data_IF_049493805988
#
_entry.id   IF_049493805988
#
_cell.length_a   1.000
_cell.length_b   1.000
_cell.length_c   1.000
_cell.angle_alpha   90.00
_cell.angle_beta   90.00
_cell.angle_gamma   90.00
#
_symmetry.space_group_name_H-M   'P 1'
#
loop_
_entity.id
_entity.type
_entity.pdbx_description
1 polymer ?
#
# COMPACT_ATOMS: atom_id res chain seq x y z
N UNK A 1 9.54 -25.76 -12.16
CA UNK A 1 7.78 -26.66 -11.90
C UNK A 1 7.64 -25.90 -10.32
N UNK A 2 6.58 -25.76 -10.12
CA UNK A 2 6.01 -25.13 -8.83
C UNK A 2 4.80 -25.90 -8.47
N UNK A 3 4.57 -25.93 -6.80
CA UNK A 3 3.81 -26.97 -6.51
C UNK A 3 2.72 -25.98 -5.84
N UNK A 4 1.42 -25.61 -5.85
CA UNK A 4 0.39 -25.14 -5.12
C UNK A 4 -0.23 -25.78 -4.12
N UNK A 5 -0.54 -25.32 -2.61
CA UNK A 5 -1.05 -26.51 -1.97
C UNK A 5 -1.98 -25.14 -1.28
N UNK A 6 -3.32 -26.25 -1.39
CA UNK A 6 -4.67 -24.84 -1.23
C UNK A 6 -5.66 -25.74 -0.39
N UNK A 7 -6.54 -25.12 0.29
CA UNK A 7 -7.80 -25.66 0.65
C UNK A 7 -8.96 -25.72 0.11
N UNK A 8 -9.09 -25.00 -0.95
CA UNK A 8 -10.11 -25.01 -1.75
C UNK A 8 -10.13 -26.24 -2.96
N UNK A 9 -11.55 -26.71 -2.60
CA UNK A 9 -11.01 -28.16 -3.03
C UNK A 9 -12.04 -28.74 -4.26
N UNK A 10 -13.03 -27.72 -4.46
CA UNK A 10 -13.73 -27.94 -5.53
C UNK A 10 -13.08 -27.38 -6.56
N UNK A 11 -12.44 -28.12 -7.67
CA UNK A 11 -12.01 -27.79 -8.87
C UNK A 11 -12.59 -27.50 -10.37
N UNK A 12 -14.41 -27.23 -10.35
CA UNK A 12 -14.69 -26.54 -11.01
C UNK A 12 -15.35 -25.22 -10.30
N UNK A 13 -15.46 -24.70 -9.12
CA UNK A 13 -15.51 -23.50 -8.98
C UNK A 13 -14.17 -22.75 -8.71
N UNK A 14 -12.91 -23.56 -8.25
CA UNK A 14 -11.48 -23.26 -8.44
C UNK A 14 -10.41 -24.08 -9.57
N UNK A 15 -10.82 -23.78 -10.43
CA UNK A 15 -9.47 -24.67 -11.78
C UNK A 15 -7.91 -24.23 -11.35
N UNK A 16 -7.54 -25.30 -11.41
CA UNK A 16 -5.59 -25.10 -10.97
C UNK A 16 -5.00 -23.88 -11.92
N UNK A 17 -5.56 -23.62 -13.12
CA UNK A 17 -4.91 -22.65 -14.03
C UNK A 17 -5.18 -21.27 -13.70
N UNK A 18 -6.49 -21.30 -13.06
CA UNK A 18 -7.00 -19.70 -12.32
C UNK A 18 -6.61 -19.56 -10.83
N UNK A 19 -6.34 -20.71 -10.29
CA UNK A 19 -5.46 -20.44 -8.86
C UNK A 19 -3.92 -19.81 -9.34
N UNK A 20 -3.39 -20.78 -10.35
CA UNK A 20 -2.03 -20.51 -10.35
C UNK A 20 -1.81 -19.10 -11.29
N UNK A 21 -2.87 -18.62 -11.87
CA UNK A 21 -2.83 -17.09 -12.07
C UNK A 21 -2.96 -16.09 -10.95
N UNK A 22 -4.05 -16.31 -10.20
CA UNK A 22 -3.80 -15.80 -8.46
C UNK A 22 -2.66 -15.37 -7.73
N UNK A 23 -2.26 -16.46 -7.51
CA UNK A 23 -1.11 -16.74 -6.35
C UNK A 23 -0.04 -16.04 -6.89
N UNK A 24 0.51 -15.24 -7.78
CA UNK A 24 1.53 -14.16 -8.09
C UNK A 24 0.92 -12.50 -7.52
N UNK A 25 -0.38 -12.53 -7.37
CA UNK A 25 -1.17 -11.71 -6.68
C UNK A 25 -0.83 -11.21 -5.57
N UNK A 26 -0.61 -12.54 -4.41
CA UNK A 26 0.13 -12.33 -3.08
C UNK A 26 1.13 -11.74 -2.86
N UNK A 27 2.18 -11.22 -4.27
CA UNK A 27 2.94 -10.63 -4.07
C UNK A 27 2.87 -9.24 -3.92
N UNK A 28 1.27 -8.50 -4.18
CA UNK A 28 0.79 -7.13 -4.01
C UNK A 28 0.64 -7.02 -2.16
N UNK A 29 0.51 -8.06 -1.36
CA UNK A 29 0.70 -8.13 0.18
C UNK A 29 2.00 -7.54 0.47
N UNK A 30 3.03 -8.09 0.07
CA UNK A 30 4.35 -7.84 0.64
C UNK A 30 4.78 -6.39 0.28
N UNK A 31 4.54 -6.06 -0.74
CA UNK A 31 4.65 -4.80 -1.39
C UNK A 31 4.06 -3.92 -0.52
N UNK A 32 2.91 -3.86 -0.31
CA UNK A 32 2.35 -2.77 0.82
C UNK A 32 3.33 -3.16 2.06
N UNK A 33 3.33 -4.08 2.54
CA UNK A 33 4.36 -4.43 3.80
C UNK A 33 5.56 -3.32 3.61
N UNK A 34 6.02 -3.74 2.40
CA UNK A 34 7.27 -2.93 1.72
C UNK A 34 6.98 -1.41 1.82
N UNK A 35 5.67 -1.38 1.36
CA UNK A 35 5.62 0.67 1.32
C UNK A 35 5.66 1.00 2.77
N UNK A 36 5.03 0.46 3.70
CA UNK A 36 4.60 1.02 5.16
C UNK A 36 6.29 0.85 6.07
N UNK A 37 7.17 -0.14 5.49
CA UNK A 37 8.10 -0.12 6.22
C UNK A 37 9.30 0.64 5.88
N UNK A 38 9.23 1.08 4.53
CA UNK A 38 10.17 1.74 3.58
C UNK A 38 9.84 3.17 3.04
N UNK A 39 8.64 3.14 2.83
CA UNK A 39 8.05 4.33 1.49
C UNK A 39 7.78 5.41 3.27
N UNK A 40 6.43 5.01 3.93
CA UNK A 40 5.78 5.92 4.71
C UNK A 40 6.88 6.53 5.93
N UNK A 41 7.75 5.36 6.15
CA UNK A 41 8.58 6.10 7.43
C UNK A 41 10.21 6.53 7.26
N UNK A 42 10.19 6.32 6.45
CA UNK A 42 11.80 7.56 6.03
C UNK A 42 12.64 6.42 6.49
N UNK A 43 12.32 5.16 5.74
CA UNK A 43 14.12 4.00 6.51
C UNK A 43 13.03 2.96 7.62
N UNK A 44 12.41 3.45 8.58
CA UNK A 44 11.44 2.41 9.77
C UNK A 44 11.19 3.59 10.43
N UNK A 45 9.49 3.25 10.42
CA UNK A 45 8.70 3.67 11.50
C UNK A 45 8.54 2.88 12.72
N UNK A 46 9.03 4.26 13.52
CA UNK A 46 9.39 3.80 14.91
C UNK A 46 7.86 4.84 15.42
N UNK A 47 7.29 3.17 16.25
CA UNK A 47 5.98 3.95 16.92
C UNK A 47 6.55 4.66 18.18
N UNK A 48 5.93 5.91 18.22
CA UNK A 48 6.57 6.45 19.73
C UNK A 48 5.36 6.45 21.18
N UNK A 49 4.82 5.60 20.63
CA UNK A 49 3.20 5.34 22.15
C UNK A 49 3.97 4.17 22.61
N UNK A 50 3.78 4.32 23.80
CA UNK A 50 4.33 3.33 24.63
C UNK A 50 3.10 2.55 25.23
N UNK A 51 1.99 2.60 24.78
CA UNK A 51 0.58 1.79 25.41
C UNK A 51 -0.04 1.52 24.25
N UNK A 52 -0.62 0.16 24.03
CA UNK A 52 -1.16 -0.42 23.34
C UNK A 52 -2.20 0.10 22.22
N UNK A 53 -3.07 1.32 23.26
CA UNK A 53 -3.86 1.92 22.76
C UNK A 53 -3.24 3.07 21.50
N UNK A 54 -2.49 3.85 22.10
CA UNK A 54 -1.47 4.90 21.23
C UNK A 54 -0.99 4.27 20.18
N UNK A 55 -0.47 2.98 20.30
CA UNK A 55 0.31 2.20 19.31
C UNK A 55 -0.90 1.92 18.29
N UNK A 56 -2.33 1.46 18.44
CA UNK A 56 -2.80 1.53 18.16
C UNK A 56 -3.53 2.31 16.78
N UNK A 57 -3.48 3.43 17.50
CA UNK A 57 -3.66 4.45 16.81
C UNK A 57 -2.60 5.20 15.87
N UNK A 58 -1.44 5.25 15.90
CA UNK A 58 -0.44 4.77 15.16
C UNK A 58 -0.05 4.48 14.02
N UNK A 59 -0.93 3.06 13.99
CA UNK A 59 -1.03 1.93 13.08
C UNK A 59 -1.92 2.16 12.36
N UNK A 60 -3.30 2.80 12.73
CA UNK A 60 -4.67 3.07 12.28
C UNK A 60 -4.31 4.72 11.20
N UNK A 61 -3.49 5.34 11.30
CA UNK A 61 -3.34 6.40 11.00
C UNK A 61 -1.91 6.25 10.01
N UNK A 62 -1.26 5.27 9.83
CA UNK A 62 -0.29 4.80 8.98
C UNK A 62 -1.33 4.27 7.78
N UNK A 63 -2.08 3.22 8.27
CA UNK A 63 -3.25 2.58 7.29
C UNK A 63 -4.11 3.52 6.81
N UNK A 64 -4.23 4.91 7.27
CA UNK A 64 -5.47 5.69 6.44
C UNK A 64 -4.73 6.62 5.29
N UNK A 65 -3.40 6.63 6.04
CA UNK A 65 -2.50 7.45 4.56
C UNK A 65 -2.25 6.68 3.70
N UNK A 66 -1.54 5.41 3.87
CA UNK A 66 -1.39 5.20 2.80
C UNK A 66 -2.99 4.60 1.99
N UNK A 67 -3.91 4.08 2.06
CA UNK A 67 -4.62 4.11 1.86
C UNK A 67 -5.27 5.64 0.74
N UNK A 68 -5.23 6.62 1.11
CA UNK A 68 -5.25 7.77 0.74
C UNK A 68 -4.37 7.94 -0.59
N UNK A 69 -2.85 7.55 -0.70
CA UNK A 69 -2.10 7.50 -1.35
C UNK A 69 -2.80 6.86 -2.48
N UNK A 70 -3.00 5.29 -2.35
CA UNK A 70 -3.85 4.51 -3.03
C UNK A 70 -4.83 5.22 -4.06
N UNK A 71 -6.08 5.79 -2.78
CA UNK A 71 -7.01 6.47 -3.96
C UNK A 71 -6.25 7.03 -4.72
N UNK A 72 -5.15 8.17 -4.46
CA UNK A 72 -5.39 9.14 -4.98
C UNK A 72 -4.32 8.50 -6.65
N UNK A 73 -3.19 7.51 -5.86
CA UNK A 73 -3.11 6.64 -7.46
C UNK A 73 -3.80 5.72 -8.52
N UNK A 74 -5.33 5.91 -7.81
CA UNK A 74 -6.10 5.23 -8.55
C UNK A 74 -6.81 6.46 -9.33
N UNK A 75 -7.48 7.63 -9.11
CA UNK A 75 -7.65 8.52 -9.67
C UNK A 75 -7.08 8.99 -10.70
N UNK A 76 -5.33 9.31 -10.54
CA UNK A 76 -4.62 9.41 -11.26
C UNK A 76 -4.34 8.83 -12.84
N UNK A 77 -4.88 7.28 -12.09
CA UNK A 77 -5.13 6.62 -13.23
C UNK A 77 -5.79 6.67 -14.24
N UNK A 78 -6.71 6.71 -13.41
CA UNK A 78 -8.41 6.96 -14.24
C UNK A 78 -8.78 8.21 -15.22
N UNK A 79 -7.60 9.22 -14.73
CA UNK A 79 -7.97 10.49 -14.76
C UNK A 79 -6.52 10.59 -16.58
N UNK A 80 -5.49 9.52 -16.50
CA UNK A 80 -4.62 9.41 -17.40
C UNK A 80 -4.34 8.29 -18.30
N UNK A 81 -5.63 7.13 -18.17
CA UNK A 81 -5.55 5.97 -18.94
C UNK A 81 -4.39 5.14 -18.72
N UNK A 82 -3.71 5.20 -17.60
CA UNK A 82 -2.50 4.63 -17.88
C UNK A 82 -2.49 3.14 -16.68
N UNK A 83 -2.05 1.85 -16.56
CA UNK A 83 -2.02 0.96 -15.78
C UNK A 83 -1.85 1.28 -14.44
N UNK A 84 -2.55 0.98 -13.37
CA UNK A 84 -1.40 1.20 -12.16
C UNK A 84 -0.38 0.75 -11.87
N UNK A 85 0.23 0.31 -12.36
CA UNK A 85 1.32 -0.79 -12.15
C UNK A 85 2.51 0.37 -12.61
N UNK A 86 1.91 1.62 -13.32
CA UNK A 86 2.95 2.50 -14.11
C UNK A 86 3.44 3.80 -12.78
N UNK A 87 2.48 3.49 -12.19
CA UNK A 87 2.59 4.56 -11.10
C UNK A 87 3.63 4.28 -9.94
N UNK A 88 4.73 5.13 -9.64
CA UNK A 88 5.61 4.56 -8.53
C UNK A 88 4.85 5.09 -7.22
N UNK A 89 4.53 4.10 -6.44
CA UNK A 89 4.02 4.53 -4.77
C UNK A 89 4.94 5.48 -4.29
N UNK A 90 6.36 5.78 -4.02
CA UNK A 90 7.38 6.54 -3.63
C UNK A 90 6.63 7.98 -3.95
N UNK A 91 6.80 8.43 -5.39
CA UNK A 91 6.93 8.95 -6.32
C UNK A 91 5.83 9.85 -6.06
N UNK A 92 3.89 9.09 -5.74
CA UNK A 92 2.94 9.56 -5.29
C UNK A 92 2.53 10.37 -4.32
N UNK A 93 3.86 9.32 -2.89
CA UNK A 93 3.69 9.61 -1.66
C UNK A 93 4.39 11.42 -1.89
N UNK A 94 5.76 11.30 -2.55
CA UNK A 94 6.19 13.16 -2.62
C UNK A 94 5.63 13.82 -3.19
N UNK A 95 4.78 13.19 -4.12
CA UNK A 95 4.13 14.44 -4.93
C UNK A 95 3.04 15.11 -3.83
N UNK A 96 2.40 14.22 -3.14
CA UNK A 96 0.97 14.29 -2.09
C UNK A 96 1.62 15.13 -0.93
N UNK A 97 2.71 15.01 -0.80
CA UNK A 97 3.84 15.62 0.62
C UNK A 97 3.79 17.30 0.48
N UNK A 98 4.52 17.47 -1.48
CA UNK A 98 4.91 18.60 -1.45
C UNK A 98 3.78 19.38 -1.82
N UNK A 99 2.70 18.58 -1.99
CA UNK A 99 1.54 19.27 -2.43
C UNK A 99 0.96 19.90 -0.68
N UNK A 100 1.18 18.90 0.09
CA UNK A 100 0.17 19.33 1.44
C UNK A 100 1.16 20.81 2.03
N UNK A 101 2.69 20.40 1.93
CA UNK A 101 3.36 21.20 2.31
C UNK A 101 3.13 22.64 1.51
N UNK A 102 3.55 22.92 0.83
CA UNK A 102 2.97 23.64 -0.38
C UNK A 102 1.49 24.45 0.22
N UNK A 103 0.58 23.91 0.60
CA UNK A 103 -0.52 24.35 0.80
C UNK A 103 -0.91 24.49 2.20
N UNK A 104 0.04 24.50 3.04
CA UNK A 104 0.34 24.57 4.91
C UNK A 104 1.49 24.29 5.16
N UNK A 105 1.76 25.41 4.79
CA UNK A 105 3.36 26.09 4.86
C UNK A 105 3.99 25.65 6.52
N UNK A 106 4.92 25.09 6.91
CA UNK A 106 4.98 25.19 8.73
C UNK A 106 5.46 26.11 9.12
N UNK A 107 4.38 26.80 10.19
CA UNK A 107 4.30 28.19 11.25
C UNK A 107 6.34 28.12 11.34
N UNK A 108 6.84 29.35 10.99
CA UNK A 108 7.93 29.81 11.63
C UNK A 108 7.88 29.69 12.81
N UNK A 109 8.24 29.10 13.87
CA UNK A 109 8.69 28.83 15.40
C UNK A 109 9.51 30.34 15.43
#
# INVERSE_FOLDING_TARGET
MFALVTDLLDVEEYPAPDLACAYPLRWGCETVIGHHKTDMGEGQPVLRSKDPEGVAQEMWALFAVYQAICQLIGAGVDAAGIPPDKISFPHALAAATSTITAAFPPSRA
#
